data_IF_867976678372
#
_entry.id   IF_867976678372
#
_cell.length_a   1.000
_cell.length_b   1.000
_cell.length_c   1.000
_cell.angle_alpha   90.00
_cell.angle_beta   90.00
_cell.angle_gamma   90.00
#
_symmetry.space_group_name_H-M   'P 1'
#
loop_
_entity.id
_entity.type
_entity.pdbx_description
1 polymer ?
#
# COMPACT_ATOMS: atom_id res chain seq x y z
N UNK A 1 3.43 16.34 4.77
CA UNK A 1 3.84 17.32 5.93
C UNK A 1 4.65 18.39 5.89
N UNK A 2 5.02 19.42 6.18
CA UNK A 2 6.03 20.48 6.49
C UNK A 2 6.79 19.97 6.13
N UNK A 3 7.35 18.85 6.54
CA UNK A 3 8.78 17.96 6.17
C UNK A 3 8.88 17.08 4.59
N UNK A 4 8.14 17.45 3.95
CA UNK A 4 7.48 16.48 2.52
C UNK A 4 8.82 16.82 1.71
N UNK A 5 9.64 15.94 1.14
CA UNK A 5 10.76 15.82 0.43
C UNK A 5 10.29 15.27 -0.65
N UNK A 6 9.81 15.88 -1.79
CA UNK A 6 9.30 15.08 -3.08
C UNK A 6 10.40 13.99 -3.60
N UNK A 7 11.33 15.06 -4.09
CA UNK A 7 12.24 13.92 -4.55
C UNK A 7 13.29 12.82 -3.27
N UNK A 8 13.54 13.63 -2.33
CA UNK A 8 13.97 12.37 -1.43
C UNK A 8 13.05 11.21 -0.90
N UNK A 9 11.88 11.34 -0.99
CA UNK A 9 10.35 10.49 -0.26
C UNK A 9 9.78 9.65 -2.01
N UNK A 10 10.61 9.84 -3.09
CA UNK A 10 10.11 8.95 -4.16
C UNK A 10 10.57 7.51 -4.52
N UNK A 11 9.94 7.12 -5.10
CA UNK A 11 10.39 5.46 -5.70
C UNK A 11 10.30 4.74 -4.66
N UNK A 12 11.29 4.28 -4.45
CA UNK A 12 11.62 2.77 -3.12
C UNK A 12 11.60 3.91 -2.09
N UNK A 13 11.96 5.31 -1.86
CA UNK A 13 12.08 6.14 -0.31
C UNK A 13 10.67 6.18 -0.08
N UNK A 14 9.50 6.29 -0.90
CA UNK A 14 8.07 6.53 -0.53
C UNK A 14 7.87 5.84 0.30
N UNK A 15 6.84 6.34 1.93
CA UNK A 15 6.57 5.45 2.69
C UNK A 15 5.67 4.66 2.49
N UNK A 16 5.10 4.72 1.51
CA UNK A 16 3.60 3.86 1.19
C UNK A 16 4.18 2.80 0.24
N UNK A 17 4.94 2.78 -0.67
CA UNK A 17 6.15 1.88 -1.07
C UNK A 17 7.10 1.02 0.05
N UNK A 18 7.59 1.80 0.89
CA UNK A 18 8.03 0.77 2.12
C UNK A 18 7.48 0.38 3.01
N UNK A 19 6.14 0.84 3.01
CA UNK A 19 5.23 -0.11 4.21
C UNK A 19 4.50 -1.28 2.92
N UNK A 20 4.04 -0.96 2.20
CA UNK A 20 4.02 -2.55 1.15
C UNK A 20 5.18 -3.06 0.99
N UNK A 21 6.46 -2.90 0.93
CA UNK A 21 7.45 -3.64 0.77
C UNK A 21 8.14 -4.84 2.19
N UNK A 22 7.65 -3.87 3.32
CA UNK A 22 7.72 -4.70 4.62
C UNK A 22 6.40 -5.66 4.77
N UNK A 23 5.44 -5.45 4.03
CA UNK A 23 4.46 -5.88 5.04
C UNK A 23 4.44 -7.31 3.55
N UNK A 24 5.10 -6.91 2.58
CA UNK A 24 5.15 -8.33 1.80
C UNK A 24 6.13 -9.15 1.97
N UNK A 25 7.39 -8.55 2.28
CA UNK A 25 9.14 -9.32 2.79
C UNK A 25 8.37 -10.04 3.98
N UNK A 26 7.88 -9.60 4.60
CA UNK A 26 7.05 -10.07 6.06
C UNK A 26 6.15 -11.18 5.43
N UNK A 27 5.36 -11.59 5.10
CA UNK A 27 4.26 -12.17 4.09
C UNK A 27 5.32 -13.59 3.73
N UNK A 28 6.29 -13.00 2.81
CA UNK A 28 6.93 -14.40 1.95
C UNK A 28 7.79 -15.00 2.99
N UNK A 29 8.63 -14.51 3.76
CA UNK A 29 9.11 -14.88 5.05
C UNK A 29 8.87 -15.60 6.08
N UNK A 30 7.60 -15.48 6.37
CA UNK A 30 6.76 -16.45 7.06
C UNK A 30 5.91 -17.69 6.19
N UNK A 31 5.70 -17.42 4.89
CA UNK A 31 4.70 -18.26 4.11
C UNK A 31 3.13 -17.78 4.58
N UNK A 32 3.09 -16.81 4.87
CA UNK A 32 1.83 -16.34 5.26
C UNK A 32 0.90 -16.44 3.30
N UNK A 33 -0.10 -16.86 3.51
CA UNK A 33 -0.69 -17.37 2.09
C UNK A 33 -1.83 -16.63 1.46
N UNK A 34 -2.00 -15.21 1.94
CA UNK A 34 -2.81 -14.16 1.86
C UNK A 34 -1.76 -13.20 0.81
N UNK A 35 -2.87 -12.76 -0.41
CA UNK A 35 -2.28 -12.10 -1.14
C UNK A 35 -2.19 -10.60 -0.88
N UNK A 36 -0.51 -10.14 -1.57
CA UNK A 36 -0.13 -8.52 -1.11
C UNK A 36 -0.78 -7.72 -1.75
N UNK A 37 -1.83 -7.50 -2.15
CA UNK A 37 -2.36 -6.32 -3.34
C UNK A 37 -2.03 -4.75 -2.75
N UNK A 38 -0.86 -4.69 -3.78
CA UNK A 38 -0.66 -2.89 -3.40
C UNK A 38 -1.68 -1.63 -4.28
N UNK A 39 -2.22 -0.97 -3.51
CA UNK A 39 -3.14 -0.30 -4.22
C UNK A 39 -3.11 1.56 -3.87
N UNK A 40 -3.99 2.22 -4.24
CA UNK A 40 -3.90 4.05 -4.39
C UNK A 40 -2.75 4.18 -4.46
N UNK A 41 -1.99 3.97 -5.65
CA UNK A 41 -1.10 4.86 -6.58
C UNK A 41 -1.40 6.61 -6.95
N UNK A 42 -0.41 7.05 -6.64
CA UNK A 42 -0.24 8.45 -6.93
C UNK A 42 0.26 8.59 -8.25
N UNK A 43 1.79 7.98 -8.38
CA UNK A 43 2.58 7.84 -10.12
C UNK A 43 2.71 6.42 -10.21
N UNK A 44 3.18 6.39 -11.50
CA UNK A 44 3.87 5.66 -12.09
C UNK A 44 4.91 4.86 -11.23
N UNK A 45 6.09 5.43 -10.86
CA UNK A 45 6.80 5.38 -9.91
C UNK A 45 6.89 4.49 -8.88
N UNK A 46 6.23 4.45 -8.17
CA UNK A 46 5.38 3.50 -7.11
C UNK A 46 5.09 2.26 -7.29
N UNK A 47 4.72 2.34 -8.77
CA UNK A 47 4.02 1.00 -8.95
C UNK A 47 5.56 0.11 -9.33
N UNK A 48 6.46 1.17 -10.26
CA UNK A 48 7.47 0.31 -10.37
C UNK A 48 8.39 0.21 -9.77
N UNK A 49 8.61 0.74 -8.65
CA UNK A 49 8.61 0.44 -6.87
C UNK A 49 8.18 -0.81 -6.29
N UNK A 50 7.63 -1.37 -6.96
CA UNK A 50 6.57 -2.52 -6.28
C UNK A 50 6.07 -3.67 -7.47
N UNK A 51 7.26 -3.48 -8.37
CA UNK A 51 7.03 -4.38 -9.35
C UNK A 51 7.82 -5.87 -8.95
N UNK A 52 6.83 -6.61 -9.24
CA UNK A 52 7.12 -8.46 -8.39
C UNK A 52 6.19 -8.24 -6.77
N UNK A 53 5.36 -7.77 -7.00
CA UNK A 53 4.45 -7.85 -5.92
C UNK A 53 3.18 -8.81 -5.96
N UNK A 54 2.65 -9.76 -5.53
CA UNK A 54 1.09 -10.51 -5.92
C UNK A 54 0.78 -10.18 -6.80
N UNK A 55 -0.35 -8.66 -6.72
CA UNK A 55 -0.82 -8.19 -7.29
C UNK A 55 -0.74 -6.54 -6.88
N UNK A 56 -1.19 -5.82 -8.19
CA UNK A 56 -1.49 -4.36 -7.63
C UNK A 56 -2.68 -4.13 -8.51
N UNK A 57 -3.45 -3.24 -7.78
CA UNK A 57 -4.75 -2.63 -8.10
C UNK A 57 -4.54 -1.29 -8.57
N UNK A 58 -4.51 -0.90 -9.58
CA UNK A 58 -4.02 0.67 -10.65
C UNK A 58 -5.20 0.84 -11.13
N UNK A 59 -4.99 2.90 -11.43
CA UNK A 59 -6.08 3.48 -11.31
C UNK A 59 -6.06 3.16 -13.25
N UNK A 60 -6.94 3.23 -13.68
CA UNK A 60 -7.22 3.67 -15.25
C UNK A 60 -6.61 4.63 -15.87
N UNK A 61 -5.90 5.79 -15.16
CA UNK A 61 -5.24 6.98 -16.02
C UNK A 61 -3.69 6.20 -15.64
N UNK A 62 -3.30 5.64 -14.64
CA UNK A 62 -1.66 5.00 -14.33
C UNK A 62 -1.91 4.27 -15.36
N UNK A 63 -2.80 3.21 -15.86
CA UNK A 63 -2.86 1.99 -16.74
C UNK A 63 -2.40 2.75 -18.17
N UNK A 64 -2.91 3.77 -18.42
CA UNK A 64 -2.83 4.18 -19.71
C UNK A 64 -1.15 4.61 -19.80
N UNK A 65 -0.47 5.42 -18.34
CA UNK A 65 0.94 5.87 -18.79
C UNK A 65 1.60 4.60 -19.03
N UNK A 66 1.40 3.45 -17.73
CA UNK A 66 2.59 2.01 -18.32
C UNK A 66 1.97 1.83 -20.12
N UNK A 67 1.35 1.48 -20.21
CA UNK A 67 0.94 1.00 -20.88
C UNK A 67 1.63 1.97 -22.79
N UNK A 68 1.97 3.08 -22.16
CA UNK A 68 2.57 3.85 -23.32
C UNK A 68 3.94 4.04 -23.01
N UNK A 69 4.25 3.06 -21.99
CA UNK A 69 6.02 3.12 -21.88
C UNK A 69 6.74 1.86 -22.43
N UNK A 70 7.50 1.99 -23.27
CA UNK A 70 8.47 1.15 -23.36
C UNK A 70 9.63 1.03 -22.86
N UNK A 71 10.12 1.75 -21.03
CA UNK A 71 11.33 1.86 -20.90
C UNK A 71 11.19 0.36 -20.03
N UNK A 72 12.54 -0.29 -20.15
CA UNK A 72 12.70 -1.74 -19.15
C UNK A 72 12.19 -1.49 -17.79
N UNK A 73 11.38 -2.56 -16.99
CA UNK A 73 10.95 -2.69 -15.86
C UNK A 73 11.58 -3.56 -15.02
N UNK A 74 12.44 -3.45 -14.28
CA UNK A 74 12.81 -4.36 -13.54
C UNK A 74 12.34 -4.77 -12.33
N UNK A 75 12.11 -6.53 -11.92
CA UNK A 75 11.74 -6.63 -10.77
C UNK A 75 12.20 -5.90 -9.27
N UNK A 76 11.36 -4.97 -8.35
CA UNK A 76 11.50 -4.40 -7.52
C UNK A 76 11.74 -5.51 -5.89
N UNK A 77 10.29 -6.22 -6.07
CA UNK A 77 10.16 -7.51 -5.12
C UNK A 77 10.46 -8.81 -5.48
N UNK A 78 11.22 -9.63 -4.99
CA UNK A 78 11.44 -10.78 -4.86
C UNK A 78 11.01 -11.84 -4.25
N UNK A 79 10.08 -13.04 -4.12
CA UNK A 79 9.54 -14.08 -3.25
C UNK A 79 11.06 -14.59 -2.37
N UNK A 80 12.05 -14.94 -3.37
CA UNK A 80 12.54 -16.13 -2.53
C UNK A 80 13.76 -15.14 -1.58
N UNK A 81 13.94 -14.26 -2.61
CA UNK A 81 15.07 -12.82 -1.37
C UNK A 81 14.21 -13.13 -0.12
N UNK A 82 13.04 -12.38 -0.37
CA UNK A 82 12.09 -12.30 1.14
C UNK A 82 12.12 -13.42 1.92
N UNK A 83 11.58 -14.58 1.48
CA UNK A 83 11.95 -16.02 2.51
C UNK A 83 12.85 -16.09 2.76
N UNK A 84 14.54 -15.65 2.32
CA UNK A 84 16.22 -15.80 3.50
C UNK A 84 16.03 -14.27 3.88
N UNK A 85 14.93 -13.61 4.19
CA UNK A 85 15.14 -12.15 5.28
C UNK A 85 15.41 -13.00 6.62
N UNK A 86 16.26 -12.37 7.53
CA UNK A 86 16.07 -12.65 9.26
C UNK A 86 15.26 -11.55 9.56
N UNK A 87 13.78 -11.67 9.99
CA UNK A 87 12.75 -11.11 9.96
C UNK A 87 12.08 -11.45 11.70
N UNK A 88 12.18 -10.49 12.94
CA UNK A 88 11.30 -11.11 13.33
C UNK A 88 10.07 -11.70 13.51
N UNK A 89 9.36 -12.65 14.27
CA UNK A 89 8.19 -12.92 13.79
C UNK A 89 7.09 -12.10 14.79
N UNK A 90 5.59 -11.36 14.16
CA UNK A 90 5.00 -10.26 15.15
C UNK A 90 4.03 -10.85 14.78
N UNK A 91 3.08 -11.03 16.08
CA UNK A 91 1.68 -11.28 16.33
C UNK A 91 1.10 -10.22 17.90
N UNK A 92 0.13 -10.29 17.23
CA UNK A 92 -0.34 -9.00 18.77
C UNK A 92 -1.58 -9.73 18.79
N UNK A 93 -1.97 -9.73 20.62
CA UNK A 93 -3.12 -9.54 20.73
C UNK A 93 -4.19 -8.67 20.76
N UNK A 94 -5.24 -8.44 20.89
CA UNK A 94 -5.90 -7.30 20.39
C UNK A 94 -5.53 -5.90 21.77
N UNK A 95 -5.19 -5.72 22.48
CA UNK A 95 -4.76 -4.67 23.53
C UNK A 95 -3.31 -4.71 22.69
N UNK A 96 -2.51 -5.25 22.32
CA UNK A 96 -1.18 -5.42 21.94
C UNK A 96 -1.21 -4.47 20.47
N UNK A 97 -2.22 -5.30 19.54
CA UNK A 97 -2.77 -4.33 18.40
C UNK A 97 -2.82 -3.05 18.61
N UNK A 98 -3.85 -2.61 19.23
CA UNK A 98 -4.46 -1.13 19.45
C UNK A 98 -3.52 -0.46 20.01
N UNK A 99 -2.72 -0.72 20.96
CA UNK A 99 -1.13 0.00 21.41
C UNK A 99 -0.36 0.37 20.06
N UNK A 100 0.35 -0.86 18.99
CA UNK A 100 1.09 -0.77 18.03
C UNK A 100 0.42 0.07 16.97
N UNK A 101 -1.05 -0.12 16.55
CA UNK A 101 -1.76 0.97 16.00
C UNK A 101 -1.92 2.37 16.20
N UNK A 102 -1.77 2.25 17.24
CA UNK A 102 -1.83 3.52 18.30
C UNK A 102 -0.72 4.45 18.30
N UNK A 103 0.52 3.79 18.15
CA UNK A 103 2.11 4.31 18.13
C UNK A 103 1.94 4.46 16.35
N UNK A 104 1.21 4.49 15.62
CA UNK A 104 1.75 4.59 14.02
C UNK A 104 0.72 5.98 13.67
N UNK A 105 1.00 6.68 14.33
CA UNK A 105 -0.02 8.61 14.00
C UNK A 105 -0.95 8.07 12.21
N UNK A 106 0.43 8.15 11.43
CA UNK A 106 -0.06 7.93 9.97
C UNK A 106 -1.21 7.35 9.57
N UNK A 107 -0.92 5.45 10.31
CA UNK A 107 -1.74 4.64 10.38
C UNK A 107 -2.59 4.84 10.58
N UNK A 108 -3.41 4.89 12.09
CA UNK A 108 -4.37 5.68 12.91
C UNK A 108 -5.10 6.41 11.82
N UNK A 109 -4.90 7.86 11.82
CA UNK A 109 -5.21 8.62 11.18
C UNK A 109 -6.03 8.18 10.06
N UNK A 110 -4.93 7.81 9.11
CA UNK A 110 -5.56 7.34 7.63
C UNK A 110 -6.26 6.32 7.69
N UNK A 111 -6.30 5.70 8.45
CA UNK A 111 -7.56 4.54 8.73
C UNK A 111 -8.90 4.99 9.10
N UNK A 112 -8.86 6.46 10.19
CA UNK A 112 -10.16 6.52 10.32
C UNK A 112 -10.69 7.69 9.35
N UNK A 113 -10.01 8.50 8.80
CA UNK A 113 -10.24 9.45 7.87
C UNK A 113 -10.55 8.64 6.49
N UNK A 114 -10.23 7.24 5.97
CA UNK A 114 -10.93 6.60 4.94
C UNK A 114 -12.35 6.12 5.30
N UNK A 115 -12.30 5.48 6.54
CA UNK A 115 -13.56 4.87 6.91
C UNK A 115 -14.40 6.13 7.38
N UNK A 116 -14.32 7.43 7.68
CA UNK A 116 -15.32 8.16 7.37
C UNK A 116 -15.62 8.92 6.23
N UNK A 117 -14.56 8.42 4.67
CA UNK A 117 -14.88 9.02 3.71
C UNK A 117 -15.63 7.95 3.30
N UNK A 118 -15.59 7.37 3.14
CA UNK A 118 -16.46 5.74 2.51
C UNK A 118 -17.98 6.13 3.21
N UNK A 119 -18.20 6.43 4.51
CA UNK A 119 -19.39 6.56 4.90
C UNK A 119 -20.26 7.57 4.51
N UNK A 120 -19.71 8.62 4.20
CA UNK A 120 -19.95 9.79 3.46
C UNK A 120 -20.45 9.51 1.93
N UNK A 121 -19.57 8.70 1.28
CA UNK A 121 -19.87 8.32 -0.10
C UNK A 121 -21.05 7.71 -0.19
N UNK A 122 -21.59 6.19 0.88
CA UNK A 122 -22.69 5.75 1.17
C UNK A 122 -23.59 6.54 0.72
N UNK A 123 -23.96 7.34 2.24
CA UNK A 123 -24.64 8.40 2.17
C UNK A 123 -25.36 9.15 1.33
N UNK A 124 -24.65 9.51 0.40
CA UNK A 124 -24.61 10.15 -0.91
C UNK A 124 -25.35 9.04 -1.49
N UNK A 125 -24.66 8.41 -2.41
CA UNK A 125 -25.11 7.10 -3.44
C UNK A 125 -26.62 6.92 -2.60
N UNK A 126 -26.93 6.53 -0.79
CA UNK A 126 -28.46 6.04 -0.64
C UNK A 126 -29.40 7.77 -1.45
N UNK A 127 -28.86 8.81 -1.01
CA UNK A 127 -29.37 9.92 -1.14
C UNK A 127 -30.24 10.16 -2.90
N UNK A 128 -28.95 9.59 -3.90
CA UNK A 128 -29.32 9.37 -4.91
C UNK A 128 -30.54 8.66 -5.94
N UNK A 129 -30.12 7.48 -4.85
CA UNK A 129 -31.16 6.10 -5.28
C UNK A 129 -32.37 6.52 -5.02
N UNK A 130 -32.48 7.11 -4.22
CA UNK A 130 -34.09 7.95 -3.42
C UNK A 130 -34.72 8.72 -4.54
N UNK A 131 -33.88 9.80 -4.75
CA UNK A 131 -34.01 10.88 -5.82
C UNK A 131 -34.31 10.70 -7.28
N UNK A 132 -33.93 9.08 -7.68
CA UNK A 132 -34.26 8.15 -8.60
C UNK A 132 -35.99 8.00 -9.13
#
# INVERSE_FOLDING_TARGET
GASWDEAAMSGANDPGVQSVRQIYEFYKRFGIATEVMGASFRNVGQIQALAGCDLLTISPELLSTLSASEAPLARALDPEAAAALELPFVQYDEPAFRLALNQDAMGTEKLAEGIRAFCADAVKLEQLILAA
#
